data_IF_469411581308
#
_entry.id   IF_469411581308
#
_cell.length_a   1.000
_cell.length_b   1.000
_cell.length_c   1.000
_cell.angle_alpha   90.00
_cell.angle_beta   90.00
_cell.angle_gamma   90.00
#
_symmetry.space_group_name_H-M   'P 1'
#
loop_
_entity.id
_entity.type
_entity.pdbx_description
1 polymer ?
#
# COMPACT_ATOMS: atom_id res chain seq x y z
N UNK A 1 -10.93 15.30 -23.65
CA UNK A 1 -10.49 15.95 -22.16
C UNK A 1 -11.86 15.85 -21.38
N UNK A 2 -11.80 15.15 -20.78
CA UNK A 2 -13.34 15.85 -19.58
C UNK A 2 -11.85 14.63 -18.24
N UNK A 3 -11.34 14.77 -17.66
CA UNK A 3 -10.76 14.18 -16.68
C UNK A 3 -10.40 15.03 -15.77
N UNK A 4 -11.23 16.33 -15.30
CA UNK A 4 -11.37 17.24 -14.40
C UNK A 4 -11.99 16.88 -13.04
N UNK A 5 -12.96 15.96 -13.18
CA UNK A 5 -13.96 16.08 -11.79
C UNK A 5 -12.90 15.36 -10.88
N UNK A 6 -13.25 14.33 -10.80
CA UNK A 6 -12.25 13.70 -9.58
C UNK A 6 -10.85 13.96 -9.34
N UNK A 7 -10.47 14.94 -10.18
CA UNK A 7 -9.38 15.75 -9.54
C UNK A 7 -9.15 16.98 -8.63
N UNK A 8 -10.69 17.10 -8.81
CA UNK A 8 -10.96 18.38 -7.76
C UNK A 8 -11.34 17.78 -6.26
N UNK A 9 -11.28 16.28 -6.62
CA UNK A 9 -11.95 15.95 -5.19
C UNK A 9 -10.56 15.71 -3.57
N UNK A 10 -10.74 16.55 -2.87
CA UNK A 10 -9.46 16.32 -2.17
C UNK A 10 -9.21 15.14 -1.60
N UNK A 11 -7.88 14.64 -2.12
CA UNK A 11 -6.89 13.37 -1.57
C UNK A 11 -7.02 12.89 -0.51
N UNK A 12 -7.90 13.80 0.62
CA UNK A 12 -8.13 13.35 1.71
C UNK A 12 -9.35 12.99 1.95
N UNK A 13 -10.23 13.05 1.18
CA UNK A 13 -11.80 12.56 1.74
C UNK A 13 -11.37 10.98 1.26
N UNK A 14 -13.06 10.78 1.69
CA UNK A 14 -13.79 9.46 1.75
C UNK A 14 -14.52 9.96 0.54
N UNK A 15 -14.70 8.87 -0.69
CA UNK A 15 -15.62 9.06 -1.52
C UNK A 15 -16.74 7.91 -1.54
N UNK A 16 -17.95 8.22 -1.53
CA UNK A 16 -18.75 7.48 -1.59
C UNK A 16 -19.16 6.78 -3.01
N UNK A 17 -18.76 5.41 -2.65
CA UNK A 17 -18.97 4.39 -4.32
C UNK A 17 -20.69 4.25 -4.80
N UNK A 18 -21.35 4.83 -5.84
CA UNK A 18 -22.45 4.27 -6.18
C UNK A 18 -22.70 3.50 -6.98
N UNK A 19 -20.93 2.66 -7.54
CA UNK A 19 -21.18 1.63 -8.50
C UNK A 19 -20.96 0.42 -7.71
N UNK A 20 -22.34 -0.66 -8.33
CA UNK A 20 -22.35 -1.57 -7.36
C UNK A 20 -24.29 -1.80 -6.63
N UNK A 21 -24.76 -0.54 -6.64
CA UNK A 21 -25.88 -1.01 -6.15
C UNK A 21 -27.12 -0.62 -7.20
N UNK A 22 -27.64 -1.50 -6.98
CA UNK A 22 -28.74 -2.03 -8.40
C UNK A 22 -29.72 -1.52 -7.15
N UNK A 23 -30.20 -0.25 -6.89
CA UNK A 23 -31.65 -0.26 -6.19
C UNK A 23 -32.67 0.75 -7.01
N UNK A 24 -33.05 0.54 -7.80
CA UNK A 24 -34.77 0.93 -8.07
C UNK A 24 -35.63 1.55 -6.91
N UNK A 25 -35.38 1.35 -5.70
CA UNK A 25 -36.55 1.15 -4.80
C UNK A 25 -35.74 2.57 -3.99
N UNK A 26 -37.41 3.01 -3.68
CA UNK A 26 -37.70 3.84 -2.93
C UNK A 26 -37.40 3.81 -1.43
N UNK A 27 -36.53 4.90 -0.73
CA UNK A 27 -36.17 4.32 0.81
C UNK A 27 -35.29 4.87 0.95
N UNK A 28 -34.59 4.70 2.00
CA UNK A 28 -32.90 5.33 2.57
C UNK A 28 -31.88 4.06 1.87
N UNK A 29 -31.11 4.85 1.30
CA UNK A 29 -30.26 4.10 0.72
C UNK A 29 -28.58 4.35 1.57
N UNK A 30 -28.43 3.46 2.30
CA UNK A 30 -27.13 3.31 3.24
C UNK A 30 -25.99 2.45 2.42
N UNK A 31 -24.75 3.16 2.82
CA UNK A 31 -23.52 3.19 2.64
C UNK A 31 -22.45 2.12 3.31
N UNK A 32 -21.70 1.95 2.59
CA UNK A 32 -20.49 0.57 3.40
C UNK A 32 -19.48 2.18 4.48
N UNK A 33 -19.91 3.07 3.59
CA UNK A 33 -18.81 4.18 4.40
C UNK A 33 -19.36 5.23 5.49
N UNK A 34 -20.70 4.74 5.45
CA UNK A 34 -21.33 5.15 6.70
C UNK A 34 -22.38 7.06 6.37
N UNK A 35 -22.15 6.83 4.88
CA UNK A 35 -23.14 8.22 4.63
C UNK A 35 -24.42 7.71 3.61
N UNK A 36 -25.43 7.94 4.45
CA UNK A 36 -26.68 7.52 4.40
C UNK A 36 -27.87 8.82 3.76
N UNK A 37 -28.13 8.17 2.63
CA UNK A 37 -28.80 9.35 1.55
C UNK A 37 -30.19 9.20 1.62
N UNK A 38 -31.19 10.26 1.73
CA UNK A 38 -32.84 10.60 1.72
C UNK A 38 -33.57 10.59 0.65
N UNK A 39 -34.78 10.68 0.23
CA UNK A 39 -35.26 11.26 -0.86
C UNK A 39 -34.49 11.53 -1.98
N UNK A 40 -33.99 10.18 -2.31
CA UNK A 40 -32.56 9.81 -3.56
C UNK A 40 -33.03 8.26 -3.96
N UNK A 41 -32.62 8.40 -5.13
CA UNK A 41 -32.56 6.65 -5.82
C UNK A 41 -31.14 6.39 -6.61
N UNK A 42 -30.48 5.77 -7.21
CA UNK A 42 -29.78 5.97 -8.20
C UNK A 42 -29.99 5.06 -9.34
N UNK A 43 -29.66 6.24 -10.58
CA UNK A 43 -30.15 5.97 -11.41
C UNK A 43 -28.60 5.63 -12.43
N UNK A 44 -28.90 4.89 -13.87
CA UNK A 44 -27.24 4.41 -14.61
C UNK A 44 -27.82 5.09 -15.63
N UNK A 45 -26.58 5.79 -16.42
CA UNK A 45 -26.36 6.83 -17.64
C UNK A 45 -27.32 6.28 -18.73
N UNK A 46 -27.62 4.98 -18.98
CA UNK A 46 -29.04 4.75 -19.85
C UNK A 46 -29.90 5.37 -19.45
N UNK A 47 -30.60 5.44 -18.77
CA UNK A 47 -31.96 6.58 -18.28
C UNK A 47 -32.08 7.82 -18.38
N UNK A 48 -30.95 8.32 -18.33
CA UNK A 48 -30.53 9.97 -18.98
C UNK A 48 -30.19 10.87 -19.80
N UNK A 49 -30.33 9.37 -20.85
CA UNK A 49 -30.27 9.81 -22.23
C UNK A 49 -31.23 10.31 -22.91
N UNK A 50 -32.35 10.01 -22.26
CA UNK A 50 -33.71 10.35 -22.74
C UNK A 50 -34.35 11.91 -21.91
N UNK A 51 -33.64 12.33 -20.93
CA UNK A 51 -34.07 13.03 -20.19
C UNK A 51 -32.90 14.68 -20.26
N UNK A 52 -32.11 14.47 -20.85
CA UNK A 52 -30.86 15.57 -21.51
C UNK A 52 -30.31 16.04 -20.02
N UNK A 53 -29.63 14.66 -19.44
CA UNK A 53 -28.62 15.04 -18.66
C UNK A 53 -27.50 14.67 -19.57
N UNK A 54 -26.46 15.23 -19.36
CA UNK A 54 -25.02 14.43 -19.83
C UNK A 54 -24.31 14.71 -19.01
N UNK A 55 -23.52 13.44 -17.86
CA UNK A 55 -22.72 13.40 -17.09
C UNK A 55 -21.62 12.75 -17.76
N UNK A 56 -20.62 13.22 -17.74
CA UNK A 56 -19.06 12.24 -18.09
C UNK A 56 -18.43 12.04 -16.56
N UNK A 57 -18.26 11.32 -15.78
CA UNK A 57 -17.59 10.75 -14.53
C UNK A 57 -18.86 9.66 -14.23
N UNK A 58 -17.86 8.73 -14.22
CA UNK A 58 -19.27 7.21 -13.40
C UNK A 58 -20.33 6.94 -14.06
N UNK A 59 -20.66 5.83 -13.91
CA UNK A 59 -21.43 4.96 -14.48
C UNK A 59 -23.23 4.99 -13.98
N UNK A 60 -23.10 5.76 -12.87
CA UNK A 60 -24.56 5.79 -11.71
C UNK A 60 -24.15 7.02 -10.60
N UNK A 61 -25.75 7.35 -11.01
CA UNK A 61 -25.30 8.90 -10.13
C UNK A 61 -26.92 8.87 -9.24
N UNK A 62 -26.94 9.80 -7.99
CA UNK A 62 -28.36 10.28 -7.43
C UNK A 62 -29.18 11.01 -7.71
N UNK A 63 -30.27 10.53 -7.88
CA UNK A 63 -31.22 11.43 -8.45
C UNK A 63 -32.39 12.25 -7.61
N UNK A 64 -32.75 12.96 -7.42
CA UNK A 64 -34.03 13.57 -6.28
C UNK A 64 -35.10 13.25 -6.88
N UNK A 65 -36.13 12.53 -5.78
CA UNK A 65 -37.23 12.00 -5.75
C UNK A 65 -38.45 12.68 -5.04
N UNK A 66 -37.92 13.75 -5.00
CA UNK A 66 -39.43 14.85 -4.34
C UNK A 66 -38.87 16.45 -4.46
N UNK A 67 -40.10 17.03 -3.76
CA UNK A 67 -40.14 18.54 -3.88
C UNK A 67 -38.77 19.08 -2.61
N UNK A 68 -38.19 18.17 -2.16
CA UNK A 68 -36.94 19.04 -1.01
C UNK A 68 -35.54 19.06 -1.11
N UNK A 69 -35.50 17.33 -1.82
CA UNK A 69 -33.66 17.62 -2.61
C UNK A 69 -33.28 16.17 -2.12
N UNK A 70 -32.12 16.28 -1.88
CA UNK A 70 -31.44 15.08 -1.48
C UNK A 70 -30.56 15.39 -0.25
N UNK A 71 -30.83 14.52 0.81
CA UNK A 71 -30.17 14.81 2.49
C UNK A 71 -28.80 13.65 2.23
N UNK A 72 -28.00 13.30 2.92
CA UNK A 72 -26.51 13.15 3.23
C UNK A 72 -26.91 12.72 4.49
N UNK A 73 -26.83 11.90 5.54
CA UNK A 73 -26.68 11.69 7.01
C UNK A 73 -25.57 10.97 7.46
N UNK A 74 -24.79 11.53 8.22
CA UNK A 74 -23.46 10.68 8.69
C UNK A 74 -23.71 10.10 9.87
N UNK A 75 -23.42 8.64 9.71
CA UNK A 75 -23.43 7.64 11.12
C UNK A 75 -21.82 7.85 11.24
N UNK A 76 -21.92 8.94 12.63
CA UNK A 76 -20.24 8.76 13.66
C UNK A 76 -19.66 7.71 14.31
N UNK A 77 -20.26 6.91 14.22
CA UNK A 77 -20.01 5.49 14.33
C UNK A 77 -18.97 5.09 12.97
N UNK A 78 -19.67 5.02 11.82
CA UNK A 78 -18.63 4.43 10.64
C UNK A 78 -18.12 5.99 10.34
N UNK A 79 -18.43 7.07 9.95
CA UNK A 79 -17.59 7.97 9.18
C UNK A 79 -16.58 8.94 10.31
N UNK A 80 -16.85 8.96 11.74
CA UNK A 80 -16.45 9.84 12.38
C UNK A 80 -16.79 10.88 12.56
N UNK A 81 -16.06 12.17 13.02
CA UNK A 81 -16.95 13.50 12.77
C UNK A 81 -16.17 14.06 11.69
N UNK A 82 -17.15 14.25 10.85
CA UNK A 82 -17.49 15.42 9.24
C UNK A 82 -16.96 16.38 9.64
N UNK A 83 -15.96 16.92 8.96
CA UNK A 83 -15.75 18.57 8.75
C UNK A 83 -16.08 19.22 7.68
N UNK A 84 -15.87 18.18 6.19
CA UNK A 84 -15.86 18.79 4.94
C UNK A 84 -16.66 17.44 4.15
N UNK A 85 -17.53 18.48 3.14
CA UNK A 85 -18.33 17.21 2.26
C UNK A 85 -18.40 18.21 0.87
N UNK A 86 -18.61 17.53 -0.01
CA UNK A 86 -19.14 18.05 -1.06
C UNK A 86 -19.55 16.85 -2.17
N UNK A 87 -20.18 17.08 -3.26
CA UNK A 87 -20.31 16.69 -4.54
C UNK A 87 -20.54 17.45 -6.26
N UNK A 88 -20.19 16.31 -6.62
CA UNK A 88 -20.96 17.61 -8.01
C UNK A 88 -21.89 17.18 -8.66
N UNK A 89 -22.71 18.40 -8.84
CA UNK A 89 -24.35 18.66 -8.97
C UNK A 89 -23.97 19.27 -10.34
N UNK A 90 -25.50 18.51 -10.67
CA UNK A 90 -26.10 18.81 -12.06
C UNK A 90 -27.27 19.17 -12.12
N UNK A 91 -27.83 20.80 -12.36
CA UNK A 91 -28.84 21.45 -12.01
C UNK A 91 -29.45 22.64 -12.18
N UNK A 92 -29.95 23.11 -11.87
CA UNK A 92 -30.54 24.38 -11.93
C UNK A 92 -30.53 25.26 -10.54
N UNK A 93 -29.89 26.19 -10.49
CA UNK A 93 -29.85 27.18 -9.05
C UNK A 93 -29.57 25.82 -7.44
N UNK A 94 -28.52 24.95 -7.50
CA UNK A 94 -27.95 24.08 -6.78
C UNK A 94 -27.38 24.60 -5.37
N UNK A 95 -28.23 24.15 -4.41
CA UNK A 95 -27.41 24.58 -2.91
C UNK A 95 -27.04 24.04 -2.02
N UNK A 96 -25.96 23.32 -1.83
CA UNK A 96 -25.87 22.49 -0.72
C UNK A 96 -25.60 23.46 0.63
N UNK A 97 -26.07 22.37 1.56
CA UNK A 97 -26.22 23.17 2.77
C UNK A 97 -25.94 22.60 4.06
N UNK A 98 -24.72 22.58 5.19
CA UNK A 98 -24.34 22.07 5.99
C UNK A 98 -25.00 22.02 7.32
N UNK A 99 -25.27 20.78 8.15
CA UNK A 99 -26.14 21.17 9.51
C UNK A 99 -25.43 20.49 10.71
N UNK A 100 -25.54 20.82 11.99
CA UNK A 100 -24.56 19.66 13.15
C UNK A 100 -26.33 19.02 13.28
N UNK A 101 -25.50 18.55 14.45
CA UNK A 101 -26.39 17.36 15.18
C UNK A 101 -27.89 17.79 15.68
N UNK A 102 -27.76 19.44 15.92
CA UNK A 102 -29.27 20.11 16.66
C UNK A 102 -29.91 20.55 15.47
N UNK A 103 -29.35 21.00 14.10
CA UNK A 103 -30.11 21.46 12.80
C UNK A 103 -29.40 22.62 12.83
N UNK A 104 -28.48 23.27 13.17
CA UNK A 104 -28.27 24.61 13.34
C UNK A 104 -27.39 24.63 11.79
N UNK A 105 -27.32 25.48 11.07
CA UNK A 105 -26.88 25.67 9.77
C UNK A 105 -25.23 25.99 9.70
N UNK A 106 -24.35 25.66 9.52
CA UNK A 106 -23.05 25.78 9.54
C UNK A 106 -22.30 26.21 8.61
N UNK A 107 -22.70 25.84 7.62
CA UNK A 107 -21.78 26.74 6.12
C UNK A 107 -23.18 26.14 4.66
N UNK A 108 -22.95 26.88 4.12
CA UNK A 108 -23.28 26.39 2.60
C UNK A 108 -22.97 26.86 1.64
N UNK A 109 -23.18 26.25 -0.03
CA UNK A 109 -22.32 26.44 -0.88
C UNK A 109 -23.72 26.69 -2.11
N UNK A 110 -23.45 27.13 -3.21
CA UNK A 110 -24.57 27.73 -3.93
C UNK A 110 -23.77 28.00 -5.33
N UNK A 111 -24.22 27.21 -6.64
CA UNK A 111 -24.31 27.71 -8.09
C UNK A 111 -25.01 28.90 -8.08
N UNK A 112 -24.46 29.48 -9.38
CA UNK A 112 -25.43 30.85 -9.51
C UNK A 112 -26.61 30.61 -10.24
N UNK A 113 -27.67 31.73 -9.86
CA UNK A 113 -29.15 31.26 -9.72
C UNK A 113 -29.56 30.96 -11.98
N UNK A 114 -30.80 30.07 -11.88
CA UNK A 114 -31.52 30.26 -13.10
C UNK A 114 -30.39 29.84 -14.60
N UNK A 115 -29.73 29.13 -14.17
CA UNK A 115 -28.70 28.66 -15.27
C UNK A 115 -28.46 27.03 -15.08
N UNK A 116 -28.62 26.24 -15.97
CA UNK A 116 -28.41 24.74 -15.76
C UNK A 116 -26.74 24.87 -15.82
N UNK A 117 -26.36 24.19 -14.49
CA UNK A 117 -25.04 23.56 -14.63
C UNK A 117 -24.88 22.55 -14.77
N UNK A 118 -23.99 21.69 -15.25
CA UNK A 118 -22.99 20.51 -15.43
C UNK A 118 -21.99 20.34 -14.65
N UNK A 119 -22.21 18.88 -13.76
CA UNK A 119 -21.02 18.71 -12.42
C UNK A 119 -20.02 19.67 -11.99
N UNK A 120 -20.70 20.44 -11.49
CA UNK A 120 -20.33 21.76 -10.59
C UNK A 120 -19.95 21.33 -9.45
N UNK A 121 -19.17 21.27 -8.56
CA UNK A 121 -18.43 21.13 -7.80
C UNK A 121 -19.33 21.95 -6.30
N UNK A 122 -19.72 21.60 -5.83
CA UNK A 122 -20.39 21.96 -4.52
C UNK A 122 -20.01 21.32 -3.29
N UNK A 123 -19.41 22.63 -2.67
CA UNK A 123 -17.96 21.43 -1.35
C UNK A 123 -18.41 23.18 -0.08
N UNK A 124 -18.46 22.30 1.42
CA UNK A 124 -19.10 22.64 2.56
C UNK A 124 -17.83 22.71 3.49
N UNK A 125 -17.61 23.40 4.57
CA UNK A 125 -16.52 23.17 5.89
C UNK A 125 -17.27 23.46 6.58
N UNK A 126 -16.69 23.05 8.09
CA UNK A 126 -17.62 23.67 9.42
C UNK A 126 -15.70 23.58 10.00
N UNK A 127 -15.76 24.74 10.99
CA UNK A 127 -14.33 25.27 11.11
C UNK A 127 -15.04 24.65 12.93
N UNK A 128 -15.36 24.35 13.10
CA UNK A 128 -15.67 24.39 15.01
C UNK A 128 -16.25 23.37 15.37
N UNK A 129 -17.42 22.72 14.76
CA UNK A 129 -18.79 21.61 14.88
C UNK A 129 -18.24 20.45 13.73
N UNK A 130 -18.64 19.20 13.93
CA UNK A 130 -19.01 18.23 12.96
C UNK A 130 -20.13 18.62 12.06
N UNK A 131 -19.88 18.32 11.01
CA UNK A 131 -21.40 18.15 9.85
C UNK A 131 -22.06 17.08 10.35
N UNK A 132 -23.15 16.84 10.52
CA UNK A 132 -24.20 15.67 10.90
C UNK A 132 -24.65 15.44 9.32
N UNK A 133 -25.35 16.58 8.86
CA UNK A 133 -25.76 16.44 8.10
C UNK A 133 -25.65 17.19 6.70
N UNK A 134 -26.28 16.54 5.81
CA UNK A 134 -26.20 17.93 4.11
C UNK A 134 -27.71 17.63 3.36
N UNK A 135 -28.06 18.82 3.27
CA UNK A 135 -29.03 19.39 2.23
C UNK A 135 -28.44 19.35 0.91
N UNK A 136 -28.65 18.73 -0.29
CA UNK A 136 -28.97 18.97 -2.11
C UNK A 136 -30.30 19.49 -2.27
N UNK A 137 -29.91 21.06 -2.12
CA UNK A 137 -31.47 21.48 -2.19
C UNK A 137 -31.47 22.52 -3.19
N UNK A 138 -32.38 23.03 -3.91
CA UNK A 138 -32.68 23.87 -5.48
C UNK A 138 -33.46 25.63 -5.03
N UNK A 139 -32.81 26.24 -5.19
CA UNK A 139 -33.91 27.64 -5.43
C UNK A 139 -34.86 27.83 -6.28
N UNK A 140 -34.96 27.28 -7.46
CA UNK A 140 -36.35 26.74 -8.00
C UNK A 140 -37.37 25.65 -7.76
N UNK A 141 -38.10 25.94 -7.31
CA UNK A 141 -38.77 25.18 -7.34
C UNK A 141 -39.54 23.89 -9.06
N UNK A 142 -39.60 22.80 -8.65
CA UNK A 142 -39.45 21.94 -9.33
C UNK A 142 -38.44 21.69 -10.58
N UNK A 143 -37.18 22.00 -10.77
CA UNK A 143 -35.85 21.62 -11.12
C UNK A 143 -35.84 20.13 -10.94
N UNK A 144 -35.48 19.15 -11.87
CA UNK A 144 -34.05 18.46 -11.54
C UNK A 144 -33.12 18.36 -11.10
N UNK A 145 -32.82 17.64 -10.44
CA UNK A 145 -31.46 17.62 -10.21
C UNK A 145 -30.19 15.91 -9.79
N UNK A 146 -29.14 16.22 -10.09
CA UNK A 146 -28.61 15.00 -9.74
C UNK A 146 -27.40 15.34 -8.68
N UNK A 147 -26.55 14.52 -7.77
CA UNK A 147 -25.24 14.47 -7.76
C UNK A 147 -24.48 12.89 -7.73
N UNK A 148 -22.99 13.53 -8.01
CA UNK A 148 -22.22 12.84 -8.45
C UNK A 148 -20.94 12.71 -7.65
N UNK A 149 -19.86 11.52 -7.59
CA UNK A 149 -18.86 11.69 -7.00
C UNK A 149 -18.87 12.33 -5.24
N UNK A 150 -20.07 11.64 -4.56
CA UNK A 150 -19.74 12.13 -3.19
C UNK A 150 -18.90 11.95 -2.45
N UNK A 151 -18.35 13.09 -1.71
CA UNK A 151 -17.18 13.03 -0.93
C UNK A 151 -17.57 13.16 0.20
N UNK A 152 -16.97 12.93 1.25
CA UNK A 152 -16.50 13.75 3.02
C UNK A 152 -14.62 13.60 3.22
N UNK A 153 -14.51 14.65 4.29
CA UNK A 153 -13.46 14.46 5.34
C UNK A 153 -14.00 14.23 5.96
N UNK A 154 -13.70 13.43 7.22
CA UNK A 154 -13.55 13.27 8.71
C UNK A 154 -12.34 13.22 9.02
N UNK A 155 -12.30 13.53 10.66
CA UNK A 155 -11.24 13.51 11.31
C UNK A 155 -10.96 11.87 11.91
N UNK A 156 -12.26 10.94 11.91
CA UNK A 156 -11.32 9.54 12.25
C UNK A 156 -10.23 9.01 11.17
N UNK A 157 -9.75 8.65 12.56
CA UNK A 157 -8.72 7.46 11.97
C UNK A 157 -9.22 6.42 11.42
N UNK A 158 -9.14 6.56 9.55
CA UNK A 158 -9.87 5.07 9.19
C UNK A 158 -8.33 4.17 8.72
N UNK A 159 -8.89 2.95 9.91
CA UNK A 159 -8.56 1.74 10.13
C UNK A 159 -6.85 1.73 10.62
N UNK A 160 -6.87 1.74 12.03
CA UNK A 160 -5.72 2.43 12.86
C UNK A 160 -5.35 0.96 13.42
N UNK A 161 -3.47 0.58 13.16
CA UNK A 161 -3.18 -0.15 14.13
C UNK A 161 -2.11 0.22 14.84
N UNK A 162 -2.02 -0.59 15.69
CA UNK A 162 -0.95 0.01 16.90
C UNK A 162 -0.05 -0.72 16.69
N UNK A 163 0.58 -0.90 15.61
CA UNK A 163 2.08 -0.86 15.37
C UNK A 163 2.88 0.06 16.57
N UNK A 164 3.99 -0.95 16.72
CA UNK A 164 5.38 -0.09 17.94
C UNK A 164 5.69 0.92 17.04
N UNK A 165 6.29 1.75 17.65
CA UNK A 165 7.52 2.97 16.98
C UNK A 165 8.57 1.70 17.42
N UNK A 166 9.81 2.06 16.58
CA UNK A 166 10.89 1.67 16.59
C UNK A 166 11.80 2.84 15.75
N UNK A 167 12.67 3.78 16.64
CA UNK A 167 13.32 4.64 16.05
C UNK A 167 14.86 3.69 15.56
N UNK A 168 15.30 3.85 14.28
CA UNK A 168 16.55 3.30 14.58
C UNK A 168 18.02 4.16 14.75
N UNK A 169 17.92 5.03 15.54
CA UNK A 169 18.39 6.47 16.18
C UNK A 169 18.59 5.90 17.73
N UNK A 170 17.82 5.11 18.14
CA UNK A 170 17.71 4.69 19.50
C UNK A 170 18.94 4.75 20.36
N UNK A 171 19.22 5.16 21.60
CA UNK A 171 20.27 4.42 22.29
C UNK A 171 21.30 3.38 22.26
N UNK A 172 20.10 2.42 22.72
CA UNK A 172 19.72 1.15 22.99
C UNK A 172 20.26 0.40 21.88
N UNK A 173 20.32 0.49 20.38
CA UNK A 173 20.89 -0.06 19.52
C UNK A 173 21.40 0.33 18.10
N UNK A 174 21.47 1.79 18.14
CA UNK A 174 21.77 2.58 17.11
C UNK A 174 23.58 2.74 16.95
N UNK A 175 24.01 2.00 17.92
CA UNK A 175 25.68 1.71 17.47
C UNK A 175 25.95 0.51 17.44
N UNK A 176 25.16 -0.61 17.29
CA UNK A 176 24.69 -1.96 16.80
C UNK A 176 25.29 -2.02 15.47
N UNK A 177 26.20 -2.68 14.79
CA UNK A 177 26.62 -3.62 13.40
C UNK A 177 25.53 -3.66 12.48
N UNK A 178 25.09 -3.02 11.66
CA UNK A 178 24.12 -3.24 10.78
C UNK A 178 24.92 -4.52 9.92
N UNK A 179 23.87 -5.14 9.43
CA UNK A 179 24.30 -5.90 8.00
C UNK A 179 25.32 -7.08 8.41
N UNK A 180 25.89 -7.74 7.08
CA UNK A 180 27.16 -8.45 6.70
C UNK A 180 27.99 -8.19 5.70
N UNK A 181 27.78 -7.23 5.60
CA UNK A 181 28.59 -6.67 4.29
C UNK A 181 30.12 -6.34 4.42
N UNK A 182 31.18 -7.33 4.09
CA UNK A 182 32.51 -7.48 4.03
C UNK A 182 33.35 -6.96 3.04
N UNK A 183 32.51 -6.72 1.85
CA UNK A 183 33.16 -5.88 0.81
C UNK A 183 33.33 -4.10 0.42
N UNK A 184 32.76 -3.66 1.40
CA UNK A 184 32.80 -1.90 1.54
C UNK A 184 33.60 -1.80 2.17
N UNK A 185 34.81 -1.38 2.10
CA UNK A 185 36.31 -0.42 2.61
C UNK A 185 35.23 0.77 3.71
N UNK A 186 34.14 0.67 3.66
CA UNK A 186 33.50 1.45 4.79
C UNK A 186 32.86 0.16 6.19
N UNK A 187 33.63 -0.89 5.80
CA UNK A 187 33.10 -1.96 6.68
C UNK A 187 33.27 -2.10 8.15
N UNK A 188 33.60 -0.98 9.36
CA UNK A 188 33.61 -1.18 10.19
C UNK A 188 32.33 -0.32 11.37
N UNK A 189 32.17 1.26 10.05
CA UNK A 189 31.07 1.86 10.81
C UNK A 189 29.65 2.27 10.29
N UNK A 190 29.07 1.39 9.85
CA UNK A 190 27.66 0.72 9.35
C UNK A 190 27.10 0.57 10.57
N UNK A 191 26.43 1.34 11.14
CA UNK A 191 25.04 1.03 12.05
C UNK A 191 23.86 0.70 12.49
N UNK A 192 22.97 0.62 12.95
CA UNK A 192 21.45 0.85 12.54
C UNK A 192 21.21 2.13 12.55
N UNK A 193 21.56 3.15 12.95
CA UNK A 193 21.50 4.85 13.11
C UNK A 193 21.42 4.85 11.33
N UNK A 194 22.51 4.40 11.25
CA UNK A 194 22.58 4.87 9.40
C UNK A 194 22.02 4.25 8.48
N UNK A 195 21.97 2.82 8.44
CA UNK A 195 21.14 2.05 7.69
C UNK A 195 20.05 0.90 8.29
N UNK A 196 19.34 1.14 9.57
CA UNK A 196 18.33 0.17 10.13
C UNK A 196 17.42 0.76 9.91
N UNK A 197 16.77 1.58 8.71
CA UNK A 197 15.47 1.98 8.16
C UNK A 197 14.79 0.51 7.96
N UNK A 198 15.36 -0.65 7.27
CA UNK A 198 14.76 -1.61 7.24
C UNK A 198 14.50 -2.85 8.56
N UNK A 199 15.44 -3.11 9.06
CA UNK A 199 15.32 -3.97 9.85
C UNK A 199 14.81 -2.97 11.25
N UNK A 200 14.80 -1.87 11.22
CA UNK A 200 13.61 -1.23 12.43
C UNK A 200 11.81 -1.57 11.84
N UNK A 201 11.81 -1.17 10.52
CA UNK A 201 10.97 -1.47 10.00
C UNK A 201 10.09 -2.26 10.07
N UNK A 202 11.08 -3.68 9.72
CA UNK A 202 10.88 -5.11 10.08
C UNK A 202 10.04 -5.52 11.33
N UNK A 203 11.04 -5.09 12.34
CA UNK A 203 10.63 -5.14 14.03
C UNK A 203 9.80 -4.96 14.60
N UNK A 204 9.33 -3.60 13.94
CA UNK A 204 7.56 -2.87 14.31
C UNK A 204 6.62 -3.84 13.79
N UNK A 205 6.51 -4.34 12.23
CA UNK A 205 5.94 -5.26 11.65
C UNK A 205 5.65 -6.80 12.55
N UNK A 206 6.59 -7.44 12.72
CA UNK A 206 7.19 -9.08 13.56
C UNK A 206 6.62 -8.15 14.94
N UNK A 207 6.65 -7.11 15.65
CA UNK A 207 5.99 -7.25 16.98
C UNK A 207 4.97 -6.56 17.33
N UNK A 208 4.07 -5.75 16.63
CA UNK A 208 2.45 -6.07 15.94
C UNK A 208 1.96 -6.95 15.89
N UNK A 209 2.23 -8.40 14.87
CA UNK A 209 1.70 -9.83 15.03
C UNK A 209 1.87 -10.75 16.31
N UNK A 210 3.28 -10.68 16.78
CA UNK A 210 3.80 -11.06 17.48
C UNK A 210 3.06 -10.37 19.24
N UNK A 211 2.99 -9.61 19.47
CA UNK A 211 2.12 -8.85 20.07
C UNK A 211 0.41 -9.01 20.56
N UNK A 212 -0.04 -10.00 19.33
CA UNK A 212 -1.28 -9.84 18.68
C UNK A 212 -1.61 -11.81 18.80
N UNK A 213 -0.48 -12.35 18.55
CA UNK A 213 -0.51 -13.81 18.73
C UNK A 213 0.22 -14.37 20.14
N UNK A 214 1.41 -14.16 20.54
CA UNK A 214 1.73 -14.56 21.42
C UNK A 214 2.36 -13.54 22.70
N UNK A 215 2.14 -12.32 22.62
CA UNK A 215 2.41 -11.20 23.28
C UNK A 215 3.59 -10.75 23.20
N UNK A 216 4.61 -11.31 22.16
CA UNK A 216 6.08 -11.09 22.23
C UNK A 216 6.58 -9.69 21.48
N UNK A 217 7.45 -9.03 21.87
CA UNK A 217 7.95 -8.02 20.41
C UNK A 217 9.47 -8.40 20.35
N UNK A 218 9.84 -7.57 19.42
CA UNK A 218 11.36 -7.92 19.00
C UNK A 218 11.70 -6.59 18.03
N UNK A 219 12.73 -6.37 19.37
CA UNK A 219 13.55 -5.23 19.20
C UNK A 219 14.59 -4.92 17.58
N UNK A 220 15.08 -4.05 17.16
CA UNK A 220 16.06 -4.10 15.91
C UNK A 220 17.02 -4.78 16.38
N UNK A 221 17.75 -4.46 17.71
CA UNK A 221 18.95 -5.15 18.09
C UNK A 221 19.13 -6.46 17.64
N UNK A 222 17.89 -7.09 18.46
CA UNK A 222 17.79 -8.69 18.29
C UNK A 222 17.82 -8.96 16.95
N UNK A 223 16.64 -8.70 16.33
CA UNK A 223 16.44 -8.81 14.69
C UNK A 223 17.70 -9.15 13.87
N UNK A 224 18.16 -7.79 14.17
CA UNK A 224 19.38 -7.73 13.02
C UNK A 224 20.57 -8.69 13.77
N UNK A 225 20.88 -8.90 15.09
CA UNK A 225 21.80 -10.18 15.49
C UNK A 225 21.19 -11.01 15.02
N UNK A 226 20.45 -11.74 15.09
CA UNK A 226 19.87 -12.87 14.30
C UNK A 226 20.06 -13.09 12.88
N UNK A 227 19.58 -11.92 12.22
CA UNK A 227 19.88 -12.25 10.80
C UNK A 227 21.36 -12.26 10.26
N UNK A 228 21.95 -11.59 10.70
CA UNK A 228 23.37 -11.42 10.82
C UNK A 228 24.46 -12.83 10.87
N UNK A 229 23.67 -13.43 12.09
CA UNK A 229 24.15 -15.05 11.85
C UNK A 229 23.52 -15.92 11.18
N UNK A 230 22.31 -15.86 10.00
CA UNK A 230 21.83 -16.36 9.38
C UNK A 230 22.52 -16.65 7.39
N UNK A 231 23.01 -17.43 7.45
CA UNK A 231 23.77 -17.17 5.98
C UNK A 231 22.99 -16.45 5.17
N UNK A 232 22.00 -16.35 4.71
CA UNK A 232 20.97 -14.98 3.95
C UNK A 232 20.46 -14.43 4.43
N UNK A 233 20.65 -14.03 5.84
CA UNK A 233 19.85 -13.00 6.26
C UNK A 233 19.80 -11.67 5.66
N UNK A 234 21.17 -11.25 5.31
CA UNK A 234 21.41 -10.25 4.21
C UNK A 234 21.73 -10.50 2.65
N UNK A 235 21.14 -10.30 2.01
CA UNK A 235 21.60 -10.44 0.51
C UNK A 235 22.14 -9.07 0.09
N UNK A 236 23.74 -9.25 -0.62
CA UNK A 236 23.86 -7.66 -1.10
C UNK A 236 23.96 -6.48 -0.60
N UNK A 237 24.00 -6.86 0.85
CA UNK A 237 23.64 -6.18 2.26
C UNK A 237 22.04 -5.20 1.91
N UNK A 238 21.21 -5.97 1.77
CA UNK A 238 19.87 -5.54 1.87
C UNK A 238 19.26 -6.56 3.15
N UNK A 239 18.35 -6.35 3.60
CA UNK A 239 17.61 -7.38 4.76
C UNK A 239 16.94 -8.40 3.72
N UNK A 240 17.22 -9.62 3.73
CA UNK A 240 16.09 -10.74 3.42
C UNK A 240 15.07 -10.60 4.08
N UNK A 241 13.78 -10.28 3.77
CA UNK A 241 12.56 -10.25 4.00
C UNK A 241 11.66 -11.66 4.17
N UNK A 242 12.47 -12.78 3.65
CA UNK A 242 11.69 -14.08 3.57
C UNK A 242 12.51 -14.69 5.34
N UNK A 243 14.17 -14.36 5.32
CA UNK A 243 14.83 -14.69 6.41
C UNK A 243 14.34 -13.93 7.98
N UNK A 244 13.21 -12.28 7.41
CA UNK A 244 12.28 -11.76 8.61
C UNK A 244 11.03 -12.73 8.87
N UNK A 245 10.30 -13.21 8.07
CA UNK A 245 9.72 -14.31 8.04
C UNK A 245 10.12 -15.40 9.00
N UNK A 246 10.75 -16.17 8.42
CA UNK A 246 11.35 -17.35 9.19
C UNK A 246 11.86 -17.22 10.03
N UNK A 247 12.46 -15.67 10.73
CA UNK A 247 12.56 -15.58 12.17
C UNK A 247 11.44 -15.42 13.03
N UNK A 248 10.02 -15.09 12.32
CA UNK A 248 8.86 -14.66 13.59
C UNK A 248 8.05 -16.44 13.83
N UNK A 249 8.58 -17.08 12.52
CA UNK A 249 7.92 -18.50 12.81
C UNK A 249 8.77 -19.14 13.31
N UNK A 250 10.24 -19.48 13.37
CA UNK A 250 11.03 -20.24 14.12
C UNK A 250 11.65 -19.76 15.67
N UNK A 251 11.68 -18.56 15.90
CA UNK A 251 11.65 -17.82 16.69
C UNK A 251 11.10 -17.04 18.10
N UNK A 252 9.43 -16.73 16.97
CA UNK A 252 8.90 -15.81 17.86
C UNK A 252 7.62 -16.78 18.22
N UNK A 253 7.49 -18.31 17.44
CA UNK A 253 6.50 -19.12 17.12
C UNK A 253 4.99 -18.29 16.45
N UNK A 254 5.40 -17.46 15.55
CA UNK A 254 4.32 -16.61 14.94
C UNK A 254 4.09 -17.09 13.14
N UNK A 255 3.16 -17.63 13.39
CA UNK A 255 2.32 -18.21 11.72
C UNK A 255 2.85 -16.76 10.57
N UNK A 256 3.95 -16.08 10.10
CA UNK A 256 3.94 -15.02 9.22
C UNK A 256 4.91 -15.35 8.31
N UNK A 257 4.17 -14.95 7.16
CA UNK A 257 4.92 -15.30 5.73
C UNK A 257 5.01 -14.13 5.00
N UNK A 258 6.33 -13.71 4.60
CA UNK A 258 6.56 -12.80 3.59
C UNK A 258 5.89 -12.99 1.87
N UNK A 259 4.87 -12.08 1.49
CA UNK A 259 4.02 -12.32 0.65
C UNK A 259 4.65 -11.30 -0.54
N UNK A 260 5.66 -11.23 -0.77
CA UNK A 260 6.40 -10.50 -1.96
C UNK A 260 6.28 -8.84 -1.65
N UNK A 261 6.86 -8.11 -2.65
CA UNK A 261 6.96 -6.97 -3.33
C UNK A 261 5.79 -6.34 -4.08
N UNK A 262 4.54 -5.60 -4.06
CA UNK A 262 3.73 -4.83 -4.77
C UNK A 262 4.21 -3.58 -5.00
N UNK A 263 4.13 -3.03 -6.27
CA UNK A 263 4.27 -1.51 -6.61
C UNK A 263 3.54 -0.77 -6.49
N UNK A 264 3.83 0.65 -6.30
CA UNK A 264 2.79 2.01 -6.25
C UNK A 264 1.44 1.54 -6.52
N UNK A 265 0.36 1.53 -5.06
CA UNK A 265 -1.24 1.24 -5.40
C UNK A 265 -1.77 1.41 -4.22
N UNK A 266 -2.57 2.77 -4.12
CA UNK A 266 -2.75 3.26 -3.15
C UNK A 266 -4.34 2.88 -2.48
N UNK A 267 -5.05 2.05 -3.28
CA UNK A 267 -6.18 1.48 -3.26
C UNK A 267 -5.86 0.24 -1.87
N UNK A 268 -4.94 -0.56 -3.12
CA UNK A 268 -4.33 -1.66 -2.12
C UNK A 268 -4.07 -1.58 -1.00
N UNK A 269 -3.28 -0.51 -0.81
CA UNK A 269 -2.63 -0.27 0.52
C UNK A 269 -3.88 -0.22 1.35
N UNK A 270 -4.55 0.84 1.41
CA UNK A 270 -5.85 1.28 2.05
C UNK A 270 -6.54 -0.03 2.46
N UNK A 271 -6.85 -1.35 1.83
CA UNK A 271 -7.23 -2.03 1.76
C UNK A 271 -7.09 -2.77 2.44
N UNK A 272 -5.75 -2.85 2.71
CA UNK A 272 -4.71 -3.83 3.74
C UNK A 272 -4.47 -3.88 4.88
N UNK A 273 -4.61 -1.68 4.82
CA UNK A 273 -4.32 -1.40 6.40
C UNK A 273 -5.43 -1.78 6.81
N UNK A 274 -6.93 -1.44 6.52
CA UNK A 274 -8.14 -1.77 6.93
C UNK A 274 -8.72 -2.83 6.80
N UNK A 275 -8.01 -4.03 6.35
CA UNK A 275 -7.40 -5.51 6.52
C UNK A 275 -6.82 -6.23 7.91
N UNK A 276 -6.34 -4.85 8.62
CA UNK A 276 -5.34 -5.25 9.81
C UNK A 276 -4.14 -6.04 9.62
N UNK A 277 -3.24 -5.54 8.06
CA UNK A 277 -2.08 -5.65 7.80
C UNK A 277 -1.29 -4.71 7.68
N UNK A 278 -0.31 -4.41 8.44
CA UNK A 278 0.82 -3.33 8.51
C UNK A 278 1.13 -3.51 7.18
N UNK A 279 2.05 -2.54 6.33
CA UNK A 279 2.44 -2.82 5.24
C UNK A 279 3.52 -2.17 5.88
N UNK A 280 5.37 -2.59 5.14
CA UNK A 280 6.33 -1.58 5.25
C UNK A 280 6.43 -1.42 3.77
N UNK A 281 6.74 0.40 3.62
CA UNK A 281 6.60 1.02 2.39
C UNK A 281 8.55 1.23 2.18
N UNK A 282 8.56 0.56 1.12
CA UNK A 282 9.70 1.48 0.50
C UNK A 282 10.13 3.09 -0.38
N UNK A 283 10.23 3.55 0.11
CA UNK A 283 10.47 4.92 -0.12
C UNK A 283 12.14 5.29 -1.30
N UNK A 284 12.55 5.61 -1.79
CA UNK A 284 13.70 6.72 -2.15
C UNK A 284 15.09 6.24 -0.79
N UNK A 285 15.81 5.17 -0.92
CA UNK A 285 16.97 4.85 0.30
C UNK A 285 15.88 4.40 1.47
N UNK A 286 15.00 4.59 1.77
CA UNK A 286 14.40 4.43 3.16
C UNK A 286 13.31 3.69 3.41
N UNK A 287 12.84 3.13 4.28
CA UNK A 287 11.55 2.50 4.91
C UNK A 287 11.29 2.87 6.14
N UNK A 288 9.56 2.91 5.71
CA UNK A 288 9.00 2.53 7.07
C UNK A 288 7.67 2.17 7.10
N UNK A 289 6.85 2.18 7.74
CA UNK A 289 5.36 1.19 8.31
C UNK A 289 4.28 2.11 8.08
N UNK A 290 3.43 1.97 6.80
CA UNK A 290 2.34 2.15 7.04
C UNK A 290 1.16 1.39 8.20
N UNK A 291 0.74 2.40 8.75
CA UNK A 291 -0.40 1.58 9.82
C UNK A 291 -1.46 2.10 10.26
N UNK A 292 -2.25 2.84 9.10
CA UNK A 292 -3.29 3.62 8.93
C UNK A 292 -3.67 4.26 8.22
N UNK A 293 -5.09 5.15 8.25
CA UNK A 293 -5.35 6.37 7.34
C UNK A 293 -6.04 7.19 7.75
N UNK A 294 -5.43 8.42 7.95
CA UNK A 294 -5.98 10.05 8.58
C UNK A 294 -5.62 10.83 7.92
N UNK A 295 -7.35 11.52 7.42
CA UNK A 295 -7.31 12.92 6.76
C UNK A 295 -7.01 12.69 5.10
N UNK A 296 -7.34 11.05 4.46
CA UNK A 296 -6.74 10.64 3.29
C UNK A 296 -5.35 10.63 2.88
N UNK A 297 -4.77 10.84 4.25
CA UNK A 297 -3.18 10.25 3.91
C UNK A 297 -2.97 9.01 4.54
N UNK A 298 -1.63 8.51 4.19
CA UNK A 298 -1.46 7.21 5.13
C UNK A 298 -0.60 7.51 6.43
N UNK A 299 -0.84 6.88 7.57
CA UNK A 299 -0.53 6.57 8.67
C UNK A 299 0.89 6.30 9.11
N UNK A 300 2.30 6.54 9.21
CA UNK A 300 3.39 5.68 9.23
C UNK A 300 4.19 5.66 10.65
N UNK A 301 4.65 4.72 10.64
CA UNK A 301 5.81 4.92 12.07
C UNK A 301 7.39 4.84 10.95
N UNK A 302 8.10 6.22 10.59
CA UNK A 302 9.10 6.34 10.47
C UNK A 302 10.36 6.15 11.43
N UNK A 303 11.15 5.23 10.94
CA UNK A 303 12.36 4.94 11.97
C UNK A 303 13.69 6.09 11.73
N UNK A 304 13.26 7.16 11.16
CA UNK A 304 14.53 8.31 11.87
C UNK A 304 13.20 8.99 12.15
N UNK A 305 12.31 8.88 12.71
CA UNK A 305 11.50 9.72 13.51
C UNK A 305 10.86 11.41 12.57
N UNK A 306 10.89 11.13 11.16
CA UNK A 306 10.73 12.55 10.73
C UNK A 306 9.36 13.01 10.38
N UNK A 307 8.77 11.93 10.32
CA UNK A 307 7.17 12.29 10.66
C UNK A 307 6.39 10.86 10.87
N UNK A 308 4.69 11.54 10.90
CA UNK A 308 3.92 10.06 11.45
C UNK A 308 2.43 10.02 10.14
N UNK A 309 2.95 10.62 9.12
CA UNK A 309 1.86 11.18 8.01
C UNK A 309 2.85 10.79 6.73
N UNK A 310 2.36 9.75 5.98
CA UNK A 310 3.39 10.10 4.83
C UNK A 310 3.17 11.16 3.71
N UNK A 311 2.15 12.26 3.52
CA UNK A 311 2.04 13.54 3.20
C UNK A 311 3.18 14.54 3.39
N UNK A 312 3.21 14.29 4.87
CA UNK A 312 3.59 15.66 4.78
C UNK A 312 4.83 15.74 5.05
N UNK A 313 5.98 15.06 4.70
CA UNK A 313 7.50 14.58 4.69
C UNK A 313 7.59 13.76 2.87
N UNK A 314 6.61 13.00 2.32
CA UNK A 314 6.93 11.70 1.18
C UNK A 314 6.32 11.91 -0.10
N UNK A 315 5.01 13.48 0.70
CA UNK A 315 4.14 13.62 -0.37
C UNK A 315 3.08 12.27 -0.98
N UNK A 316 2.85 11.79 0.15
CA UNK A 316 1.56 10.33 -0.57
C UNK A 316 2.60 9.34 -1.00
N UNK A 317 4.00 9.80 -1.60
CA UNK A 317 4.61 9.03 -2.17
C UNK A 317 5.32 7.11 -1.90
N UNK A 318 5.46 6.57 -2.76
CA UNK A 318 6.59 5.47 -2.32
C UNK A 318 6.59 4.50 -3.54
N UNK A 319 7.50 3.78 -3.19
CA UNK A 319 8.27 2.95 -4.67
C UNK A 319 7.38 1.99 -4.79
N UNK A 320 7.44 0.38 -3.67
CA UNK A 320 7.03 -0.59 -3.09
C UNK A 320 6.65 -0.67 -2.01
N UNK A 321 6.03 -2.11 -1.84
CA UNK A 321 5.99 -2.69 -0.48
C UNK A 321 6.29 -3.70 -0.22
N UNK A 322 6.65 -4.16 1.23
CA UNK A 322 6.73 -5.40 1.28
C UNK A 322 6.05 -5.92 2.71
N UNK A 323 5.03 -7.01 1.84
CA UNK A 323 3.52 -7.60 2.74
C UNK A 323 4.22 -8.79 3.52
N UNK A 324 3.57 -9.09 4.81
CA UNK A 324 3.65 -10.11 6.03
C UNK A 324 2.16 -10.06 6.13
N UNK A 325 1.72 -11.63 5.87
CA UNK A 325 0.37 -12.04 6.58
C UNK A 325 0.59 -13.95 7.09
N UNK A 326 -0.41 -13.89 7.79
CA UNK A 326 -0.55 -15.50 8.36
C UNK A 326 -0.88 -15.93 8.37
N UNK A 327 -1.60 -15.89 6.68
CA UNK A 327 -2.26 -16.75 5.53
C UNK A 327 -0.81 -17.50 5.05
N UNK A 328 -1.24 -18.56 5.05
CA UNK A 328 0.42 -19.68 5.07
C UNK A 328 0.09 -19.97 3.31
N UNK A 329 -0.39 -19.56 2.38
CA UNK A 329 -0.24 -19.77 1.25
C UNK A 329 -0.22 -18.90 0.54
N UNK A 330 0.54 -18.98 -0.35
CA UNK A 330 1.33 -17.95 -1.68
C UNK A 330 0.23 -17.29 -2.31
N UNK A 331 0.07 -16.16 -2.94
CA UNK A 331 -0.71 -15.46 -4.20
C UNK A 331 -1.25 -16.61 -5.21
N UNK A 332 -0.82 -17.60 -5.41
CA UNK A 332 -1.32 -18.88 -6.23
C UNK A 332 -1.85 -20.01 -5.27
N UNK A 333 -2.09 -19.67 -4.25
CA UNK A 333 -2.78 -20.61 -2.88
C UNK A 333 -1.76 -21.97 -2.95
N UNK A 334 -0.80 -21.92 -3.04
CA UNK A 334 0.49 -23.19 -2.50
C UNK A 334 0.86 -22.67 -0.94
N UNK A 335 1.33 -23.94 -0.79
CA UNK A 335 2.45 -23.33 0.81
C UNK A 335 3.61 -22.86 -0.11
N UNK A 336 4.09 -21.75 0.80
CA UNK A 336 5.65 -21.59 0.52
C UNK A 336 6.45 -22.66 0.70
N UNK A 337 7.46 -23.08 -0.67
CA UNK A 337 8.13 -24.07 -0.71
C UNK A 337 9.49 -23.49 -0.55
N UNK A 338 9.65 -22.63 -0.55
CA UNK A 338 11.25 -21.74 -0.49
C UNK A 338 10.93 -20.44 -1.31
N UNK A 339 12.68 -20.04 -1.36
CA UNK A 339 12.38 -18.78 -2.09
C UNK A 339 14.09 -18.75 -3.00
N UNK A 340 14.00 -18.12 -3.84
CA UNK A 340 15.21 -17.49 -4.54
C UNK A 340 15.28 -15.84 -4.38
N UNK A 341 16.30 -15.31 -4.24
CA UNK A 341 16.83 -14.15 -4.50
C UNK A 341 17.73 -13.71 -5.21
N UNK A 342 18.32 -13.38 -6.17
CA UNK A 342 19.49 -12.95 -6.93
C UNK A 342 19.51 -11.68 -7.04
N UNK A 343 20.74 -10.78 -6.60
CA UNK A 343 20.93 -9.35 -6.51
C UNK A 343 22.32 -9.47 -7.24
N UNK A 344 22.60 -8.19 -7.58
CA UNK A 344 23.92 -7.77 -8.58
C UNK A 344 24.29 -6.51 -7.84
N UNK A 345 25.39 -6.31 -7.68
CA UNK A 345 26.53 -5.13 -8.04
C UNK A 345 27.02 -4.50 -8.80
N UNK A 346 26.50 -5.07 -9.78
CA UNK A 346 26.84 -4.86 -11.25
C UNK A 346 26.11 -3.13 -11.71
N UNK A 347 26.80 -2.64 -12.43
CA UNK A 347 25.54 -1.54 -12.98
C UNK A 347 24.76 -1.78 -14.33
N UNK A 348 24.77 -2.84 -14.16
CA UNK A 348 24.25 -3.81 -15.28
C UNK A 348 22.38 -4.52 -15.18
N UNK A 349 21.50 -4.36 -15.54
CA UNK A 349 20.17 -4.81 -15.69
C UNK A 349 20.51 -6.40 -15.71
N UNK A 350 19.67 -7.07 -15.23
CA UNK A 350 20.05 -8.73 -15.78
C UNK A 350 18.16 -9.24 -15.71
N UNK A 351 18.07 -10.46 -16.22
CA UNK A 351 17.01 -11.45 -16.26
C UNK A 351 17.36 -12.75 -15.79
N UNK A 352 16.75 -13.15 -15.28
CA UNK A 352 16.65 -14.65 -14.99
C UNK A 352 15.41 -15.75 -15.53
N UNK A 353 16.46 -16.42 -16.48
CA UNK A 353 14.88 -17.49 -16.87
C UNK A 353 14.94 -18.59 -15.73
N UNK A 354 14.10 -19.02 -15.53
CA UNK A 354 13.31 -20.18 -14.80
C UNK A 354 13.35 -21.69 -15.59
N UNK A 355 13.48 -22.67 -15.16
CA UNK A 355 13.30 -24.41 -15.43
C UNK A 355 12.08 -24.15 -16.05
N UNK A 356 10.74 -23.57 -16.26
CA UNK A 356 9.48 -23.47 -17.14
C UNK A 356 9.80 -22.07 -18.33
N UNK A 357 10.79 -21.59 -18.37
CA UNK A 357 10.75 -20.47 -19.50
C UNK A 357 11.15 -19.54 -19.16
N UNK A 358 9.94 -18.96 -18.10
CA UNK A 358 9.80 -17.59 -17.45
C UNK A 358 10.72 -17.40 -17.18
N UNK A 359 10.80 -15.56 -18.07
CA UNK A 359 11.73 -14.43 -17.67
C UNK A 359 11.41 -13.70 -16.69
N UNK A 360 12.30 -13.06 -15.50
CA UNK A 360 12.04 -12.73 -14.57
C UNK A 360 13.16 -11.13 -14.97
N UNK A 361 12.76 -9.90 -14.43
CA UNK A 361 14.06 -9.00 -14.90
C UNK A 361 13.99 -7.82 -13.88
N UNK A 362 15.09 -7.58 -13.62
CA UNK A 362 15.29 -6.46 -13.01
C UNK A 362 14.91 -4.97 -14.00
N UNK A 363 14.63 -4.04 -13.35
CA UNK A 363 14.03 -3.17 -14.16
C UNK A 363 14.97 -1.59 -13.91
N UNK A 364 15.34 -0.76 -14.79
CA UNK A 364 16.54 -0.12 -14.22
C UNK A 364 16.42 1.01 -13.18
N UNK A 365 14.97 0.77 -13.16
CA UNK A 365 14.45 2.01 -11.96
C UNK A 365 14.10 1.03 -10.10
N UNK A 366 14.28 -0.28 -10.30
CA UNK A 366 13.62 -0.69 -9.52
C UNK A 366 14.82 -1.51 -8.86
N UNK A 367 15.15 -1.72 -7.31
CA UNK A 367 15.91 -3.15 -6.71
C UNK A 367 16.51 -3.52 -7.63
N UNK A 368 17.68 -3.77 -7.81
CA UNK A 368 18.69 -5.08 -8.50
C UNK A 368 18.40 -5.76 -8.00
N UNK A 369 17.22 -6.76 -7.12
CA UNK A 369 16.92 -7.80 -6.99
C UNK A 369 15.75 -8.25 -7.47
N UNK A 370 16.09 -9.67 -8.03
CA UNK A 370 15.00 -10.60 -8.29
C UNK A 370 14.81 -11.74 -7.11
N UNK A 371 13.30 -11.20 -6.57
CA UNK A 371 12.41 -12.12 -5.91
C UNK A 371 11.42 -13.53 -6.41
N UNK A 372 11.78 -14.45 -5.97
CA UNK A 372 10.77 -15.67 -6.40
C UNK A 372 10.93 -16.26 -5.40
N UNK A 373 9.53 -16.39 -5.07
CA UNK A 373 8.76 -16.77 -4.16
C UNK A 373 8.17 -18.18 -5.14
N UNK A 374 8.55 -19.58 -3.96
CA UNK A 374 8.12 -21.11 -4.29
C UNK A 374 8.49 -21.14 -5.43
N UNK A 375 10.27 -21.10 -5.73
CA UNK A 375 10.90 -21.27 -7.38
C UNK A 375 10.57 -23.04 -7.54
N UNK A 376 10.57 -23.36 -8.75
CA UNK A 376 10.41 -24.72 -9.56
C UNK A 376 11.72 -25.24 -9.29
N UNK A 377 12.04 -26.36 -8.52
CA UNK A 377 13.20 -27.70 -8.91
C UNK A 377 13.52 -27.07 -10.47
N UNK A 378 14.80 -27.17 -10.45
CA UNK A 378 15.29 -26.93 -11.75
C UNK A 378 16.42 -25.87 -12.00
N UNK A 379 16.61 -26.32 -13.35
CA UNK A 379 18.27 -25.56 -13.66
C UNK A 379 17.36 -23.26 -14.22
N UNK A 380 18.19 -22.91 -13.60
CA UNK A 380 17.79 -21.48 -13.51
C UNK A 380 19.20 -20.55 -14.08
N UNK A 381 18.74 -19.79 -14.85
CA UNK A 381 20.12 -18.98 -15.95
C UNK A 381 19.85 -17.02 -15.42
N UNK A 382 20.92 -16.77 -15.02
CA UNK A 382 20.95 -15.42 -15.20
C UNK A 382 21.74 -14.86 -16.76
N UNK A 383 21.33 -13.74 -17.07
CA UNK A 383 21.34 -13.19 -17.98
C UNK A 383 21.78 -11.81 -17.81
N UNK A 384 23.02 -11.34 -17.95
CA UNK A 384 22.86 -9.72 -17.72
C UNK A 384 23.51 -9.41 -19.88
N UNK A 385 22.47 -7.71 -19.52
CA UNK A 385 21.80 -7.62 -20.64
C UNK A 385 22.69 -6.38 -21.13
N UNK A 386 24.34 -6.41 -20.45
CA UNK A 386 25.57 -5.43 -20.81
C UNK A 386 26.79 -5.95 -20.41
N UNK A 387 27.33 -6.85 -21.01
CA UNK A 387 28.26 -7.65 -20.43
C UNK A 387 29.80 -6.81 -20.39
N UNK A 388 29.77 -5.36 -20.90
CA UNK A 388 30.74 -4.35 -20.37
C UNK A 388 30.23 -3.48 -19.01
N UNK A 389 29.58 -3.77 -18.72
CA UNK A 389 29.17 -3.29 -17.56
C UNK A 389 29.64 -4.12 -16.40
N UNK A 390 30.21 -4.89 -16.00
CA UNK A 390 30.17 -6.29 -15.12
C UNK A 390 31.37 -6.53 -14.66
N UNK A 391 32.28 -5.75 -14.81
CA UNK A 391 33.93 -5.92 -14.15
C UNK A 391 33.78 -5.67 -12.95
N UNK A 392 34.23 -6.65 -12.52
CA UNK A 392 34.86 -7.32 -10.76
C UNK A 392 33.66 -6.73 -10.65
N UNK A 393 32.21 -7.14 -10.83
CA UNK A 393 30.59 -7.12 -10.51
C UNK A 393 30.55 -8.57 -9.19
N UNK A 394 29.83 -8.91 -8.64
CA UNK A 394 29.58 -9.82 -7.92
C UNK A 394 27.94 -10.40 -7.85
N UNK A 395 27.40 -11.86 -7.89
CA UNK A 395 26.32 -11.64 -7.90
C UNK A 395 25.96 -12.87 -7.07
N UNK A 396 24.93 -12.44 -6.28
CA UNK A 396 24.10 -12.97 -4.79
C UNK A 396 23.24 -13.70 -5.29
N UNK A 397 23.47 -15.16 -4.58
CA UNK A 397 22.70 -16.00 -5.08
C UNK A 397 22.64 -16.72 -3.87
N UNK A 398 20.89 -16.13 -3.07
CA UNK A 398 20.18 -16.72 -2.18
C UNK A 398 19.45 -17.66 -1.79
N UNK A 399 19.11 -18.71 -1.06
CA UNK A 399 17.63 -19.25 -1.35
C UNK A 399 17.58 -20.15 -0.02
N UNK A 400 16.05 -20.49 0.39
CA UNK A 400 15.63 -21.09 1.08
C UNK A 400 15.03 -22.09 0.40
N UNK A 401 14.83 -23.47 1.09
CA UNK A 401 13.80 -24.66 0.98
C UNK A 401 13.03 -24.65 2.15
N UNK A 402 11.84 -25.71 1.60
CA UNK A 402 10.57 -26.39 2.47
C UNK A 402 11.44 -26.16 3.77
N UNK A 403 12.62 -26.85 4.22
CA UNK A 403 12.93 -27.31 5.95
C UNK A 403 13.00 -25.95 6.15
N UNK A 404 13.21 -25.03 5.64
CA UNK A 404 13.84 -23.64 6.21
C UNK A 404 15.62 -23.61 6.11
N UNK A 405 16.39 -24.02 5.86
CA UNK A 405 17.92 -24.18 5.38
C UNK A 405 18.05 -23.30 4.36
N UNK A 406 18.97 -22.23 5.03
CA UNK A 406 19.44 -21.03 3.69
C UNK A 406 20.70 -21.01 3.31
N UNK A 407 21.21 -20.87 2.52
CA UNK A 407 22.10 -20.84 1.52
C UNK A 407 22.21 -19.44 0.80
N UNK A 408 23.50 -18.61 0.64
CA UNK A 408 24.09 -17.77 -0.11
C UNK A 408 25.23 -18.52 -0.74
N UNK A 409 25.41 -17.95 -2.29
CA UNK A 409 26.81 -17.94 -2.82
C UNK A 409 26.86 -16.57 -3.53
N UNK A 410 28.39 -16.50 -3.74
CA UNK A 410 28.81 -15.09 -3.80
C UNK A 410 29.26 -15.69 -5.33
N UNK A 411 29.43 -15.22 -6.27
CA UNK A 411 29.86 -15.67 -7.55
C UNK A 411 30.30 -14.45 -8.23
N UNK A 412 31.60 -14.79 -9.27
CA UNK A 412 31.83 -13.17 -10.40
C UNK A 412 30.54 -13.06 -11.25
N UNK A 413 30.04 -12.06 -11.61
CA UNK A 413 29.33 -11.97 -12.40
C UNK A 413 29.79 -11.68 -13.66
N UNK A 414 29.59 -12.95 -14.43
CA UNK A 414 30.21 -13.03 -16.03
C UNK A 414 28.79 -13.11 -16.56
N UNK A 415 28.66 -12.84 -17.66
CA UNK A 415 27.20 -12.18 -18.82
C UNK A 415 26.41 -13.21 -18.83
N UNK A 416 26.60 -14.62 -18.12
CA UNK A 416 25.84 -15.70 -18.33
C UNK A 416 26.32 -16.42 -16.92
N UNK A 417 25.43 -16.74 -16.27
CA UNK A 417 25.59 -17.77 -14.90
C UNK A 417 24.25 -19.29 -14.74
N UNK A 418 24.59 -20.08 -14.73
CA UNK A 418 23.58 -21.19 -14.65
C UNK A 418 23.92 -21.90 -12.89
N UNK A 419 22.75 -21.93 -12.80
CA UNK A 419 22.55 -22.74 -11.39
C UNK A 419 21.34 -23.58 -11.27
N UNK A 420 21.49 -24.83 -10.13
CA UNK A 420 20.43 -25.68 -10.45
C UNK A 420 20.06 -25.34 -8.61
N UNK A 421 18.58 -25.09 -8.98
CA UNK A 421 17.85 -25.06 -7.35
C UNK A 421 17.33 -26.24 -6.90
N UNK A 422 16.90 -26.79 -6.31
CA UNK A 422 16.16 -27.86 -5.81
C UNK A 422 15.16 -27.53 -3.86
N UNK A 423 14.39 -27.63 -3.94
CA UNK A 423 13.46 -27.12 -3.40
C UNK A 423 13.68 -27.98 -1.85
N UNK A 424 13.85 -29.19 -2.56
CA UNK A 424 14.14 -29.75 -1.63
C UNK A 424 15.07 -30.81 -0.45
N UNK A 425 16.28 -30.38 -0.94
CA UNK A 425 18.03 -30.17 -0.68
C UNK A 425 18.15 -28.91 0.31
N UNK A 426 18.68 -29.51 1.37
CA UNK A 426 19.75 -28.86 2.29
C UNK A 426 21.00 -27.99 1.75
N UNK A 427 21.63 -28.12 0.29
CA UNK A 427 22.12 -27.10 -0.18
C UNK A 427 20.98 -27.11 -1.70
N UNK A 428 19.98 -26.12 -1.17
CA UNK A 428 19.24 -25.77 -2.09
C UNK A 428 19.78 -25.16 -3.33
N UNK A 429 21.20 -24.76 -3.36
CA UNK A 429 21.52 -24.05 -4.99
C UNK A 429 22.80 -25.03 -4.66
N UNK A 430 22.64 -25.69 -6.19
CA UNK A 430 24.12 -26.10 -6.66
C UNK A 430 24.91 -25.77 -8.02
N UNK A 431 25.83 -24.98 -8.05
CA UNK A 431 26.28 -24.05 -9.01
C UNK A 431 26.53 -24.64 -9.94
N UNK A 432 26.23 -24.50 -11.30
CA UNK A 432 26.98 -25.29 -12.26
C UNK A 432 28.24 -24.64 -13.06
N UNK A 433 29.12 -25.31 -12.61
CA UNK A 433 30.98 -24.37 -13.65
C UNK A 433 30.30 -24.26 -15.61
N UNK A 434 30.69 -23.68 -15.84
CA UNK A 434 30.59 -23.43 -17.36
C UNK A 434 31.65 -24.05 -18.08
N UNK A 435 31.33 -25.78 -18.32
CA UNK A 435 32.41 -25.95 -18.98
C UNK A 435 32.56 -25.38 -20.73
N UNK A 436 33.84 -24.70 -20.43
CA UNK A 436 33.76 -24.37 -21.73
C UNK A 436 33.73 -25.16 -22.52
N UNK A 437 32.74 -25.30 -23.80
CA UNK A 437 32.67 -25.66 -24.78
C UNK A 437 33.81 -24.94 -25.96
N UNK A 438 34.84 -25.91 -25.97
CA UNK A 438 36.21 -25.35 -26.85
C UNK A 438 35.70 -24.92 -28.51
#
# INVERSE_FOLDING_TARGET
MSTLAESEIPNSATVVDFEGSYQKSFGILTFPEGADFFDAHVATQDVLSDTGFLTRSGDRMLLSNGRFGIYAYFDQNITGEVYATGAFFSGIGGVLTAFDKNGNVLSESKTACCDFVLNQKLYVESTSVPIYLVLFSREIRYSRLSIDDFFFISQKEICKLDVPLYLQTDPLWKNDKYGNVWWSERGSSRTIEYEGCAVSSASMVLSYYGSKESGIGVSPSTLNAWLRSQPAGYVGGSVNWFSVAKYAREVMGVGLWYRGRESFNNDLLSFRLCSGEPIILELTGHFVVAKGIKNGSFTINDPLGRSSILSQYYGNWYKSTRRFSTQEKDSRGRMQSGYLIIDSDAESDFHVVSPSGESFYTSGDESRNIEIDSPVSGKYVVVFDESENITNAKLYIASGNASGEETLHEVEAIGYIEFYFDSASNNSTLYLPIVSSD
#
